data_IF_309027229436
#
_entry.id   IF_309027229436
#
_cell.length_a   1.000
_cell.length_b   1.000
_cell.length_c   1.000
_cell.angle_alpha   90.00
_cell.angle_beta   90.00
_cell.angle_gamma   90.00
#
_symmetry.space_group_name_H-M   'P 1'
#
loop_
_entity.id
_entity.type
_entity.pdbx_description
1 polymer ?
#
# COMPACT_ATOMS: atom_id res chain seq x y z
N UNK A 1 -3.14 9.64 21.56
CA UNK A 1 -4.26 8.91 22.07
C UNK A 1 -3.05 7.59 21.85
N UNK A 2 -2.64 7.42 23.96
CA UNK A 2 -2.31 5.82 24.21
C UNK A 2 -0.38 5.92 23.59
N UNK A 3 0.12 7.09 23.19
CA UNK A 3 1.67 7.18 23.15
C UNK A 3 1.82 6.33 20.99
N UNK A 4 0.34 6.48 20.71
CA UNK A 4 0.41 6.29 18.75
C UNK A 4 0.89 7.48 18.41
N UNK A 5 2.16 6.85 17.96
CA UNK A 5 2.77 8.50 17.16
C UNK A 5 2.28 8.69 15.54
N UNK A 6 1.49 7.54 14.86
CA UNK A 6 0.77 8.00 13.79
C UNK A 6 -0.76 8.48 14.31
N UNK A 7 -0.81 9.37 13.05
CA UNK A 7 -1.92 10.06 12.97
C UNK A 7 -3.08 9.24 12.21
N UNK A 8 -2.80 8.13 11.80
CA UNK A 8 -3.64 7.77 10.60
C UNK A 8 -4.40 6.59 11.42
N UNK A 9 -4.47 6.78 12.64
CA UNK A 9 -5.28 5.83 13.71
C UNK A 9 -7.26 6.28 13.22
N UNK A 10 -8.01 5.70 12.65
CA UNK A 10 -9.09 6.19 12.21
C UNK A 10 -9.74 6.53 10.83
N UNK A 11 -8.33 6.34 10.37
CA UNK A 11 -7.95 6.95 8.63
C UNK A 11 -8.93 5.24 8.05
N UNK A 12 -9.83 5.47 6.51
CA UNK A 12 -9.70 4.73 6.12
C UNK A 12 -8.95 4.19 5.15
N UNK A 13 -8.39 3.01 4.87
CA UNK A 13 -7.26 2.72 4.26
C UNK A 13 -5.85 2.32 5.01
N UNK A 14 -5.84 3.45 6.11
CA UNK A 14 -4.29 3.56 6.70
C UNK A 14 -4.64 3.32 7.98
N UNK A 15 -5.31 3.32 8.74
CA UNK A 15 -5.89 3.12 10.51
C UNK A 15 -5.53 1.39 10.69
N UNK A 16 -5.34 0.57 9.82
CA UNK A 16 -5.44 -0.63 10.58
C UNK A 16 -3.78 -0.85 11.01
N UNK A 17 -3.46 -1.81 11.46
CA UNK A 17 -1.70 -2.10 12.25
C UNK A 17 -1.12 -2.73 10.73
N UNK A 18 -1.57 -2.78 9.69
CA UNK A 18 -0.50 -3.71 9.00
C UNK A 18 -0.40 -2.21 7.95
N UNK A 19 -1.28 -1.43 7.39
CA UNK A 19 -1.29 -0.32 6.79
C UNK A 19 -0.35 0.83 7.63
N UNK A 20 -0.47 0.77 8.98
CA UNK A 20 0.51 1.80 9.98
C UNK A 20 1.59 1.40 10.24
N UNK A 21 1.86 0.03 9.74
CA UNK A 21 3.22 -0.47 10.23
C UNK A 21 3.77 0.11 8.56
N UNK A 22 3.42 -0.51 7.43
CA UNK A 22 3.68 -0.08 6.23
C UNK A 22 4.25 1.67 6.36
N UNK A 23 3.18 2.39 6.90
CA UNK A 23 3.63 4.00 6.85
C UNK A 23 4.98 4.20 7.28
N UNK A 24 5.22 3.59 8.99
CA UNK A 24 6.36 3.37 9.44
C UNK A 24 7.76 3.36 8.78
N UNK A 25 7.66 1.90 7.75
CA UNK A 25 9.04 1.20 7.14
C UNK A 25 8.77 2.33 6.33
N UNK A 26 8.01 2.67 4.95
CA UNK A 26 8.06 3.83 3.98
C UNK A 26 8.46 5.16 4.14
N UNK A 27 7.67 5.83 5.27
CA UNK A 27 7.76 7.27 5.58
C UNK A 27 7.26 8.27 4.15
N UNK A 28 6.52 7.93 4.06
CA UNK A 28 5.78 8.56 2.90
C UNK A 28 5.79 10.07 2.64
N UNK A 29 6.53 10.74 1.80
CA UNK A 29 6.69 12.39 1.84
C UNK A 29 5.35 12.78 0.93
N UNK A 30 4.60 12.34 0.00
CA UNK A 30 4.04 12.66 -0.79
C UNK A 30 2.64 12.08 -1.18
N UNK A 31 1.83 12.31 -1.76
CA UNK A 31 0.17 11.79 -1.86
C UNK A 31 0.31 10.85 -3.23
N UNK A 32 0.94 10.74 -3.72
CA UNK A 32 1.58 9.41 -4.49
C UNK A 32 2.39 8.32 -4.00
N UNK A 33 2.46 8.61 -3.04
CA UNK A 33 3.71 7.40 -1.67
C UNK A 33 2.51 6.92 -1.42
N UNK A 34 1.47 7.60 -0.64
CA UNK A 34 -0.12 7.27 0.05
C UNK A 34 -0.56 6.46 -1.27
N UNK A 35 -0.59 6.79 -2.26
CA UNK A 35 -1.80 5.64 -3.57
C UNK A 35 0.15 4.49 -3.88
N UNK A 36 0.56 4.23 -3.89
CA UNK A 36 1.69 3.14 -3.85
C UNK A 36 1.51 2.21 -2.13
N UNK A 37 1.21 2.71 -1.29
CA UNK A 37 1.18 2.69 -0.07
C UNK A 37 -0.21 1.63 0.03
N UNK A 38 -1.22 2.43 -0.84
CA UNK A 38 -2.45 1.58 -0.81
C UNK A 38 -2.58 0.39 -2.01
N UNK A 39 -1.62 0.35 -2.79
CA UNK A 39 -1.24 -0.36 -3.79
C UNK A 39 -0.82 -1.78 -3.04
N UNK A 40 0.34 -1.55 -2.16
CA UNK A 40 0.91 -2.54 -1.63
C UNK A 40 0.51 -3.23 -0.60
N UNK A 41 -0.72 -2.62 0.13
CA UNK A 41 -1.70 -3.47 1.02
C UNK A 41 -2.61 -3.96 0.41
N UNK A 42 -3.65 -3.63 -1.22
CA UNK A 42 -4.53 -4.90 -1.10
C UNK A 42 -3.84 -5.50 -2.04
N UNK A 43 -2.58 -5.46 -2.45
CA UNK A 43 -2.11 -6.68 -3.31
C UNK A 43 -1.67 -8.65 -2.66
N UNK A 44 -1.75 -8.87 -3.10
CA UNK A 44 -1.22 -10.30 -2.63
C UNK A 44 0.07 -11.06 -3.27
N UNK A 45 0.92 -10.82 -1.99
CA UNK A 45 2.37 -11.14 -2.28
C UNK A 45 2.99 -10.08 -3.13
N UNK A 46 2.61 -8.82 -2.53
CA UNK A 46 3.51 -7.22 -3.25
C UNK A 46 3.98 -6.84 -1.93
N UNK A 47 3.76 -7.10 -0.90
CA UNK A 47 4.21 -6.19 0.05
C UNK A 47 5.35 -7.22 1.06
N UNK A 48 4.44 -8.37 1.50
CA UNK A 48 5.30 -9.25 2.49
C UNK A 48 6.30 -10.03 2.03
N UNK A 49 7.75 -10.00 1.81
CA UNK A 49 8.56 -10.95 1.51
C UNK A 49 8.85 -10.61 0.34
N UNK A 50 8.17 -9.04 -0.44
CA UNK A 50 8.22 -9.08 -1.90
C UNK A 50 9.36 -7.38 -1.57
N UNK A 51 8.21 -6.42 -1.92
CA UNK A 51 8.97 -5.06 -1.80
C UNK A 51 9.48 -4.54 -0.31
N UNK A 52 8.68 -5.14 0.95
CA UNK A 52 9.25 -4.39 2.14
C UNK A 52 10.56 -5.28 2.36
N UNK A 53 10.60 -6.72 2.14
CA UNK A 53 12.38 -6.79 1.82
C UNK A 53 13.60 -6.38 0.62
N UNK A 54 12.93 -5.72 -0.33
CA UNK A 54 13.46 -5.19 -1.21
C UNK A 54 13.70 -3.49 -0.61
N UNK A 55 12.92 -3.02 0.14
CA UNK A 55 13.37 -1.75 0.84
C UNK A 55 14.17 -1.61 1.62
N UNK A 56 13.93 -2.66 2.35
CA UNK A 56 14.88 -3.21 3.96
C UNK A 56 16.26 -3.70 3.33
N UNK A 57 16.34 -4.10 2.42
CA UNK A 57 17.53 -4.33 1.91
C UNK A 57 18.67 -3.33 1.55
N UNK A 58 17.81 -2.47 0.84
CA UNK A 58 18.35 -1.04 -0.04
C UNK A 58 17.97 -1.44 -1.60
N UNK A 59 17.95 -2.49 -1.71
CA UNK A 59 17.32 -2.57 -3.31
C UNK A 59 16.41 -1.67 -4.24
N UNK A 60 15.38 -1.08 -3.60
CA UNK A 60 14.51 -0.42 -3.43
C UNK A 60 14.25 0.18 -3.03
N UNK A 61 13.14 1.63 -3.39
CA UNK A 61 12.49 2.55 -2.60
C UNK A 61 11.19 2.22 -2.66
N UNK A 62 10.14 3.00 -2.40
CA UNK A 62 9.14 3.06 -1.92
C UNK A 62 8.70 4.07 -3.36
N UNK A 63 9.50 4.23 -4.26
CA UNK A 63 9.19 5.07 -5.78
C UNK A 63 9.31 4.35 -6.70
N UNK A 64 10.35 3.12 -6.28
CA UNK A 64 11.05 2.15 -7.27
C UNK A 64 10.09 0.58 -7.32
N UNK A 65 9.77 0.32 -6.26
CA UNK A 65 8.68 -0.85 -5.66
C UNK A 65 7.81 -1.10 -6.75
N UNK A 66 7.59 -2.30 -7.02
CA UNK A 66 6.53 -2.77 -7.80
C UNK A 66 5.39 -2.44 -6.92
N UNK A 67 4.30 -1.91 -6.85
CA UNK A 67 3.65 -1.17 -6.06
C UNK A 67 2.04 -1.90 -6.84
N UNK A 68 1.55 -1.28 -8.04
CA UNK A 68 0.37 -1.08 -8.85
C UNK A 68 0.46 -2.02 -10.08
N UNK A 69 -0.32 -2.64 -10.79
CA UNK A 69 -0.09 -2.72 -11.96
C UNK A 69 0.23 -2.15 -13.36
N UNK A 70 0.04 -0.93 -12.75
CA UNK A 70 0.15 0.30 -14.06
C UNK A 70 1.78 0.52 -13.99
N UNK A 71 2.58 0.39 -12.56
CA UNK A 71 3.96 0.83 -12.04
C UNK A 71 4.91 -0.39 -13.31
N UNK A 72 4.31 -1.68 -13.43
CA UNK A 72 5.08 -2.94 -14.63
C UNK A 72 4.92 -2.43 -15.64
N UNK A 73 4.09 -1.91 -16.38
CA UNK A 73 3.37 -1.52 -17.32
C UNK A 73 4.65 -0.58 -18.17
N UNK A 74 4.64 1.14 -17.21
CA UNK A 74 4.96 2.05 -17.36
C UNK A 74 6.74 2.04 -17.31
N UNK A 75 7.18 1.25 -16.55
CA UNK A 75 8.65 0.78 -16.18
C UNK A 75 9.14 0.21 -17.30
N UNK A 76 8.56 -1.14 -17.78
CA UNK A 76 8.96 -1.96 -18.79
C UNK A 76 8.94 -1.13 -20.27
N UNK A 77 8.15 -0.06 -20.45
CA UNK A 77 8.16 0.59 -21.71
C UNK A 77 8.96 1.71 -21.67
N UNK A 78 9.14 2.37 -20.42
CA UNK A 78 10.69 3.13 -20.32
C UNK A 78 11.77 2.71 -20.43
N UNK A 79 11.63 1.03 -20.32
CA UNK A 79 12.96 0.35 -20.19
C UNK A 79 12.84 0.06 -21.91
N UNK A 80 11.93 0.13 -22.30
CA UNK A 80 12.13 0.35 -23.96
C UNK A 80 11.12 -1.15 -24.89
N UNK A 81 10.74 -1.81 -23.40
CA UNK A 81 9.97 -2.99 -24.09
C UNK A 81 9.00 -2.49 -25.10
N UNK A 82 8.28 -3.41 -26.33
CA UNK A 82 7.44 -2.91 -26.74
C UNK A 82 6.10 -2.98 -26.09
N UNK A 83 5.11 -2.07 -26.16
CA UNK A 83 4.05 -1.80 -25.19
C UNK A 83 3.25 -3.00 -25.58
N UNK A 84 2.59 -3.74 -26.22
CA UNK A 84 1.76 -4.47 -26.18
C UNK A 84 2.49 -5.90 -25.58
N UNK A 85 3.96 -5.92 -25.49
CA UNK A 85 4.62 -6.99 -24.79
C UNK A 85 4.48 -6.84 -23.10
N UNK A 86 4.79 -5.24 -22.73
CA UNK A 86 4.90 -4.47 -21.73
C UNK A 86 3.30 -4.87 -20.72
N UNK A 87 2.42 -4.70 -21.59
CA UNK A 87 1.10 -4.63 -21.43
C UNK A 87 0.78 -6.56 -20.92
N UNK A 88 1.37 -7.07 -21.63
CA UNK A 88 1.12 -8.90 -21.67
C UNK A 88 1.79 -9.16 -20.64
N UNK A 89 3.20 -8.96 -20.24
CA UNK A 89 4.06 -9.21 -18.61
C UNK A 89 3.34 -8.60 -17.98
N UNK A 90 2.72 -7.71 -17.49
CA UNK A 90 1.89 -6.82 -16.46
C UNK A 90 0.27 -7.61 -16.72
N UNK A 91 -0.24 -8.15 -17.01
CA UNK A 91 -1.36 -9.47 -17.16
C UNK A 91 -0.92 -10.35 -16.74
N UNK A 92 -0.01 -10.95 -17.03
CA UNK A 92 0.76 -12.29 -16.59
C UNK A 92 1.06 -12.59 -15.13
N UNK A 93 1.67 -11.18 -14.63
CA UNK A 93 2.04 -10.88 -13.31
C UNK A 93 1.21 -10.36 -12.27
N UNK A 94 -0.05 -9.30 -12.94
CA UNK A 94 -1.13 -9.66 -11.52
C UNK A 94 -2.06 -10.59 -11.51
N UNK A 95 -2.39 -11.58 -12.20
CA UNK A 95 -3.23 -12.41 -11.91
C UNK A 95 -2.49 -13.71 -11.47
N UNK A 96 -0.81 -14.00 -11.34
CA UNK A 96 -0.41 -14.73 -10.41
C UNK A 96 -0.29 -15.57 -11.19
N UNK A 97 -0.59 -15.56 -12.53
CA UNK A 97 0.28 -16.84 -13.61
C UNK A 97 1.67 -16.85 -13.77
N UNK A 98 2.66 -15.95 -13.24
CA UNK A 98 3.93 -15.95 -13.48
C UNK A 98 4.25 -16.89 -12.11
N UNK A 99 4.39 -16.40 -10.75
CA UNK A 99 3.90 -16.70 -9.46
C UNK A 99 3.68 -18.27 -9.41
N UNK A 100 2.73 -18.82 -9.99
CA UNK A 100 2.08 -20.07 -9.85
C UNK A 100 2.50 -21.30 -10.74
N UNK A 101 3.56 -20.07 -11.88
CA UNK A 101 4.32 -21.25 -13.14
C UNK A 101 3.48 -21.90 -13.94
N UNK A 102 2.31 -20.98 -13.95
CA UNK A 102 1.21 -21.15 -15.48
C UNK A 102 2.03 -19.84 -16.78
N UNK A 103 2.67 -19.53 -16.75
CA UNK A 103 3.10 -18.88 -17.80
C UNK A 103 4.35 -19.55 -18.57
N UNK A 104 3.68 -19.85 -19.87
CA UNK A 104 4.92 -21.12 -20.39
C UNK A 104 6.32 -19.81 -21.25
N UNK A 105 5.66 -18.78 -21.34
CA UNK A 105 6.69 -17.66 -22.45
C UNK A 105 7.52 -16.94 -21.41
N UNK A 106 7.10 -17.29 -19.24
CA UNK A 106 7.79 -16.47 -19.02
C UNK A 106 9.34 -16.58 -18.90
N UNK A 107 10.10 -17.68 -19.34
CA UNK A 107 11.47 -17.21 -20.04
C UNK A 107 11.85 -16.47 -20.84
N UNK A 108 11.09 -16.45 -21.91
CA UNK A 108 11.30 -15.08 -22.72
C UNK A 108 11.23 -13.81 -22.84
N UNK A 109 10.25 -13.65 -22.39
CA UNK A 109 9.73 -12.19 -21.23
C UNK A 109 10.58 -12.05 -20.34
N UNK A 110 11.21 -13.16 -19.56
CA UNK A 110 12.47 -12.40 -18.19
C UNK A 110 13.70 -12.03 -19.35
N UNK A 111 14.10 -12.87 -20.32
CA UNK A 111 15.54 -12.61 -21.53
C UNK A 111 15.53 -11.00 -21.82
N UNK A 112 13.68 -10.75 -22.09
CA UNK A 112 13.78 -10.00 -23.03
C UNK A 112 14.04 -8.33 -22.25
N UNK A 113 13.44 -8.73 -20.75
CA UNK A 113 13.93 -7.92 -19.62
C UNK A 113 14.86 -7.73 -19.18
N UNK A 114 15.84 -8.58 -18.57
CA UNK A 114 17.35 -8.20 -18.45
C UNK A 114 17.85 -8.30 -19.76
N UNK A 115 17.63 -8.12 -20.87
CA UNK A 115 18.30 -7.54 -22.10
C UNK A 115 18.33 -5.96 -22.27
N UNK A 116 17.10 -5.32 -21.77
CA UNK A 116 16.43 -4.14 -21.35
C UNK A 116 17.41 -3.38 -20.72
N UNK A 117 17.75 -4.00 -19.60
CA UNK A 117 18.16 -3.47 -18.37
C UNK A 117 16.98 -3.62 -16.98
N UNK A 118 16.22 -4.31 -17.32
CA UNK A 118 15.59 -4.48 -15.77
C UNK A 118 16.41 -4.92 -15.17
N UNK A 119 16.82 -5.15 -13.90
CA UNK A 119 17.31 -5.22 -12.76
C UNK A 119 16.61 -6.59 -12.21
N UNK A 120 17.34 -7.80 -11.85
CA UNK A 120 17.34 -9.00 -11.52
C UNK A 120 16.14 -8.82 -10.17
N UNK A 121 16.26 -8.23 -9.20
CA UNK A 121 15.54 -7.91 -8.31
C UNK A 121 14.31 -7.23 -8.50
N UNK A 122 13.77 -7.16 -9.94
CA UNK A 122 12.60 -6.06 -10.40
C UNK A 122 11.92 -7.36 -11.04
N UNK A 123 12.97 -8.76 -11.73
CA UNK A 123 12.08 -9.59 -12.23
C UNK A 123 12.21 -10.75 -11.34
N UNK A 124 12.74 -10.72 -10.24
CA UNK A 124 12.40 -11.39 -8.68
C UNK A 124 11.27 -10.97 -8.20
N UNK A 125 10.93 -9.68 -8.12
CA UNK A 125 9.60 -9.38 -7.34
C UNK A 125 8.31 -9.54 -8.23
N UNK A 126 8.36 -9.57 -9.49
CA UNK A 126 7.21 -9.96 -10.62
C UNK A 126 7.54 -11.67 -10.36
N UNK A 127 7.76 -12.35 -10.47
CA UNK A 127 7.83 -13.60 -9.66
C UNK A 127 6.94 -14.08 -8.44
N UNK A 128 6.73 -13.36 -7.74
CA UNK A 128 6.13 -13.59 -6.29
C UNK A 128 4.78 -13.18 -6.39
N UNK A 129 4.74 -12.03 -7.23
CA UNK A 129 3.29 -11.22 -7.18
C UNK A 129 2.24 -12.27 -7.60
N UNK A 130 0.92 -12.41 -6.63
CA UNK A 130 -0.15 -13.45 -6.74
C UNK A 130 -1.31 -12.73 -7.36
N UNK A 131 -1.24 -11.19 -6.65
CA UNK A 131 -2.30 -9.94 -7.12
C UNK A 131 -1.88 -8.70 -7.61
N UNK A 132 -2.55 -8.35 -8.27
CA UNK A 132 -2.17 -6.50 -7.93
C UNK A 132 -3.54 -5.84 -7.76
N UNK A 133 -2.91 -4.80 -7.56
CA UNK A 133 -4.27 -3.53 -7.15
C UNK A 133 -4.16 -2.53 -8.31
N UNK A 134 -5.31 -2.22 -9.38
CA UNK A 134 -4.81 -0.74 -9.75
C UNK A 134 -4.83 0.25 -9.29
N UNK A 135 -4.03 1.11 -10.01
CA UNK A 135 -3.77 2.73 -9.93
C UNK A 135 -4.79 3.59 -9.61
N UNK A 136 -5.79 3.41 -10.04
CA UNK A 136 -6.58 4.56 -10.43
C UNK A 136 -7.74 3.81 -9.30
N UNK A 137 -7.63 2.79 -9.07
CA UNK A 137 -8.62 2.16 -7.49
C UNK A 137 -8.24 3.10 -6.53
N UNK A 138 -6.56 2.81 -6.29
CA UNK A 138 -5.91 2.98 -4.99
C UNK A 138 -5.86 4.32 -5.10
N UNK A 139 -5.32 5.10 -6.18
CA UNK A 139 -6.09 6.64 -6.10
C UNK A 139 -7.40 7.10 -5.14
N UNK A 140 -8.36 6.82 -5.78
CA UNK A 140 -9.38 6.76 -5.46
C UNK A 140 -10.09 6.75 -3.65
N UNK A 141 -9.77 5.97 -3.66
CA UNK A 141 -9.63 5.42 -2.04
C UNK A 141 -8.34 6.46 -0.93
N UNK A 142 -7.30 6.61 -1.61
CA UNK A 142 -6.34 7.32 -0.97
C UNK A 142 -6.77 9.24 -0.83
N UNK A 143 -7.75 9.55 -1.79
CA UNK A 143 -8.15 10.99 -2.39
C UNK A 143 -9.17 10.46 -0.92
N UNK A 144 -9.92 9.56 -0.74
CA UNK A 144 -11.07 9.41 0.16
C UNK A 144 -10.17 10.06 1.49
N UNK A 145 -9.39 8.93 1.66
CA UNK A 145 -8.70 8.70 2.93
C UNK A 145 -7.92 9.73 3.66
N UNK A 146 -7.47 11.02 1.79
CA UNK A 146 -7.12 12.13 2.63
C UNK A 146 -7.71 13.18 2.80
N UNK A 147 -9.16 13.15 2.06
CA UNK A 147 -10.11 14.05 3.00
C UNK A 147 -10.13 14.09 4.03
N UNK A 148 -10.81 12.82 4.90
CA UNK A 148 -11.14 12.45 6.17
C UNK A 148 -10.06 12.75 6.86
N UNK A 149 -8.51 12.83 6.41
CA UNK A 149 -7.44 12.64 7.31
C UNK A 149 -7.06 14.52 7.16
N UNK A 150 -7.56 15.35 6.72
CA UNK A 150 -7.61 17.13 6.25
C UNK A 150 -8.92 17.10 7.82
N UNK A 151 -9.85 16.59 7.72
CA UNK A 151 -11.02 16.72 8.45
C UNK A 151 -10.60 16.69 10.05
N UNK A 152 -9.85 15.03 9.91
CA UNK A 152 -9.16 15.18 11.44
C UNK A 152 -8.40 16.44 11.79
N UNK A 153 -7.53 16.65 11.09
CA UNK A 153 -6.74 17.36 11.55
C UNK A 153 -7.23 19.49 11.75
N UNK A 154 -8.20 19.79 10.77
CA UNK A 154 -8.60 20.65 10.68
C UNK A 154 -10.10 21.15 11.28
N UNK A 155 -11.16 20.13 12.10
CA UNK A 155 -11.85 19.97 12.25
C UNK A 155 -12.29 18.74 12.93
N UNK A 156 -10.97 18.74 14.15
CA UNK A 156 -11.47 17.18 15.22
C UNK A 156 -12.26 16.68 16.23
N UNK A 157 -13.23 18.13 16.17
CA UNK A 157 -14.41 17.63 17.06
C UNK A 157 -15.18 16.84 16.27
N UNK A 158 -15.69 17.66 14.81
CA UNK A 158 -16.69 16.78 13.91
C UNK A 158 -16.15 15.48 13.40
N UNK A 159 -14.76 15.56 13.08
CA UNK A 159 -14.36 14.19 12.89
C UNK A 159 -14.23 12.92 13.61
N UNK A 160 -13.71 13.32 14.94
CA UNK A 160 -14.52 12.20 16.42
C UNK A 160 -15.93 11.85 16.47
N UNK A 161 -16.95 13.04 16.35
CA UNK A 161 -18.41 13.25 16.27
C UNK A 161 -18.77 12.22 15.29
N UNK A 162 -17.97 12.23 14.12
CA UNK A 162 -19.00 11.03 13.10
C UNK A 162 -18.01 9.47 13.29
N UNK A 163 -17.09 9.79 13.55
CA UNK A 163 -16.38 9.08 13.54
C UNK A 163 -17.21 7.82 14.76
N UNK A 164 -17.20 8.47 15.81
CA UNK A 164 -18.10 7.52 17.15
C UNK A 164 -19.73 7.35 16.71
N UNK A 165 -20.00 8.14 16.00
CA UNK A 165 -21.10 7.63 15.62
C UNK A 165 -21.77 6.76 14.41
N UNK A 166 -20.61 6.73 13.40
CA UNK A 166 -20.82 5.79 12.43
C UNK A 166 -19.84 4.94 12.22
N UNK A 167 -19.09 5.07 12.93
CA UNK A 167 -17.70 3.96 12.41
C UNK A 167 -17.17 2.93 13.66
N UNK A 168 -16.96 3.82 14.64
CA UNK A 168 -16.71 2.76 16.04
C UNK A 168 -18.01 1.76 16.23
N UNK A 169 -17.73 0.46 16.34
CA UNK A 169 -18.15 -0.69 16.45
C UNK A 169 -18.43 -0.66 17.93
N UNK A 170 -17.85 -0.37 18.85
CA UNK A 170 -18.17 -0.32 20.50
C UNK A 170 -18.49 1.46 20.85
N UNK A 171 -19.01 1.37 21.58
CA UNK A 171 -19.05 2.79 22.51
C UNK A 171 -19.58 2.67 23.78
N UNK A 172 -18.33 3.12 24.68
CA UNK A 172 -19.14 3.19 25.97
C UNK A 172 -19.07 4.16 26.59
N UNK A 173 -20.22 4.69 26.80
CA UNK A 173 -20.77 6.30 26.96
C UNK A 173 -19.76 6.59 28.55
N UNK A 174 -20.28 5.50 29.54
CA UNK A 174 -20.21 6.12 31.12
C UNK A 174 -18.42 5.99 31.06
N UNK A 175 -17.52 5.24 30.15
CA UNK A 175 -15.92 5.25 30.10
C UNK A 175 -15.69 6.65 29.19
N UNK A 176 -16.35 6.61 28.16
CA UNK A 176 -15.64 7.61 27.52
C UNK A 176 -16.10 9.32 27.90
N UNK A 177 -17.23 9.74 29.03
CA UNK A 177 -17.17 10.57 29.05
C UNK A 177 -16.58 11.39 30.51
N UNK A 178 -16.12 10.34 31.19
CA UNK A 178 -15.68 10.77 32.51
C UNK A 178 -13.98 11.61 32.66
N UNK A 179 -13.78 12.01 31.26
CA UNK A 179 -12.62 12.89 30.98
C UNK A 179 -11.33 12.38 30.56
N UNK A 180 -10.39 12.94 30.60
CA UNK A 180 -8.97 12.46 29.93
C UNK A 180 -8.07 11.41 30.79
N UNK A 181 -8.36 11.59 32.30
CA UNK A 181 -7.18 11.23 33.16
C UNK A 181 -7.89 9.80 32.95
N UNK A 182 -9.33 9.63 33.04
CA UNK A 182 -9.78 8.44 33.77
C UNK A 182 -10.00 7.54 32.15
N UNK A 183 -9.59 8.29 31.06
CA UNK A 183 -9.19 7.16 30.13
C UNK A 183 -8.25 6.83 30.16
N UNK A 184 -7.40 7.37 30.17
CA UNK A 184 -5.85 7.05 30.37
C UNK A 184 -5.25 5.88 30.95
N UNK A 185 -6.09 6.23 32.63
CA UNK A 185 -6.37 4.92 33.73
C UNK A 185 -6.76 3.82 32.91
N UNK A 186 -7.85 3.84 32.27
CA UNK A 186 -8.35 2.24 31.56
C UNK A 186 -7.32 2.14 29.94
N UNK A 187 -6.44 2.90 29.67
CA UNK A 187 -5.79 2.43 28.37
C UNK A 187 -4.63 1.61 28.79
N UNK A 188 -4.34 1.63 30.46
CA UNK A 188 -2.95 1.09 30.72
C UNK A 188 -3.05 -0.54 31.78
N UNK A 189 -4.61 -0.84 31.91
CA UNK A 189 -5.24 -2.17 31.93
C UNK A 189 -5.15 -3.08 30.56
#
# INVERSE_FOLDING_TARGET
IGGCKLGALGIPEFGTDFAMQMLIDTKPQAFSDLVRIAGLSHGTDVWLGNAQTLIQEGKATISTAICTRDDIMTYLIGKGLDSEEAFTIMERVRKGAVANGKCKEWPEYKKDMLDHGVPDWYVWSCEKIKYMFPKAHAAAYVMMAWRIAWCKVFYPLAYYAAFFSIRATSFNYELMCQGKERLEYFMHD
#
